data_IF_937443422297
#
_entry.id   IF_937443422297
#
_cell.length_a   1.000
_cell.length_b   1.000
_cell.length_c   1.000
_cell.angle_alpha   90.00
_cell.angle_beta   90.00
_cell.angle_gamma   90.00
#
_symmetry.space_group_name_H-M   'P 1'
#
loop_
_entity.id
_entity.type
_entity.pdbx_description
1 polymer ?
#
# COMPACT_ATOMS: atom_id res chain seq x y z
N UNK A 1 -9.56 10.55 -4.92
CA UNK A 1 -9.36 10.12 -3.89
C UNK A 1 -7.93 10.03 -3.30
N UNK A 2 -7.90 10.87 -2.36
CA UNK A 2 -6.23 10.55 -1.53
C UNK A 2 -5.98 9.25 -1.62
N UNK A 3 -4.87 9.49 -1.08
CA UNK A 3 -4.30 7.92 -1.10
C UNK A 3 -2.84 7.97 -0.26
N UNK A 4 -2.94 7.19 0.31
CA UNK A 4 -1.28 6.85 1.37
C UNK A 4 -0.34 6.92 -0.08
N UNK A 5 1.21 7.53 0.06
CA UNK A 5 2.14 7.40 -0.73
C UNK A 5 2.89 6.02 0.08
N UNK A 6 3.44 5.29 -1.00
CA UNK A 6 4.37 3.99 -0.46
C UNK A 6 5.61 4.29 -1.36
N UNK A 7 6.59 3.17 -0.90
CA UNK A 7 7.66 2.70 -1.60
C UNK A 7 7.47 1.26 -1.76
N UNK A 8 7.35 0.50 -2.09
CA UNK A 8 7.47 -0.72 -2.40
C UNK A 8 8.72 -1.22 -1.69
N UNK A 9 8.66 -2.19 -1.36
CA UNK A 9 9.99 -2.91 -0.19
C UNK A 9 10.30 -2.08 0.62
N UNK A 10 10.24 -0.81 1.22
CA UNK A 10 10.64 0.17 1.98
C UNK A 10 9.73 0.51 2.67
N UNK A 11 8.84 1.63 2.22
CA UNK A 11 7.55 2.21 3.30
C UNK A 11 6.47 1.53 2.53
N UNK A 12 5.35 0.93 3.62
CA UNK A 12 4.63 0.29 3.10
C UNK A 12 3.24 0.35 4.35
N UNK A 13 3.03 1.38 4.71
CA UNK A 13 1.62 2.01 6.12
C UNK A 13 0.45 1.21 5.70
N UNK A 14 0.42 0.27 4.89
CA UNK A 14 -0.91 -0.38 4.64
C UNK A 14 -0.76 -1.77 5.59
N UNK A 15 0.28 -1.82 5.71
CA UNK A 15 0.84 -3.36 6.06
C UNK A 15 1.06 -3.41 7.68
N UNK A 16 0.96 -2.51 8.09
CA UNK A 16 0.69 -2.11 9.49
C UNK A 16 -0.89 -1.07 9.72
N UNK A 17 -1.43 -0.48 9.19
CA UNK A 17 -2.49 -0.45 9.24
C UNK A 17 -3.85 -1.71 9.16
N UNK A 18 -3.21 -2.66 8.44
CA UNK A 18 -4.09 -3.93 8.23
C UNK A 18 -3.81 -4.67 9.51
N UNK A 19 -3.07 -4.70 10.36
CA UNK A 19 -2.92 -5.26 11.63
C UNK A 19 -3.36 -4.77 12.87
N UNK A 20 -3.12 -3.23 12.45
CA UNK A 20 -3.98 -2.78 13.61
C UNK A 20 -5.41 -2.34 13.86
N UNK A 21 -5.87 -2.86 12.77
CA UNK A 21 -7.21 -2.10 12.01
C UNK A 21 -7.59 -1.11 12.38
N UNK A 22 -6.89 0.00 12.65
CA UNK A 22 -7.29 1.57 13.24
C UNK A 22 -8.56 2.07 12.27
N UNK A 23 -9.62 2.21 13.35
CA UNK A 23 -10.76 3.38 12.80
C UNK A 23 -10.92 4.51 13.17
N UNK A 24 -9.16 5.19 13.77
CA UNK A 24 -9.32 6.22 14.06
C UNK A 24 -8.13 6.69 13.43
N UNK A 25 -8.21 8.39 13.39
CA UNK A 25 -6.61 8.99 12.74
C UNK A 25 -5.66 9.09 13.50
N UNK A 26 -5.31 8.92 14.64
CA UNK A 26 -4.49 8.94 15.62
C UNK A 26 -3.77 7.68 15.98
N UNK A 27 -4.22 6.40 15.68
CA UNK A 27 -4.30 5.06 15.18
C UNK A 27 -3.72 4.91 14.23
N UNK A 28 -4.00 5.67 12.87
CA UNK A 28 -3.42 5.54 11.11
C UNK A 28 -2.03 6.29 11.30
N UNK A 29 -1.98 7.47 12.24
CA UNK A 29 -0.67 8.14 12.41
C UNK A 29 0.28 7.39 13.46
N UNK A 30 0.24 6.56 14.20
CA UNK A 30 0.76 5.53 15.38
C UNK A 30 1.18 4.56 13.81
N UNK A 31 0.45 4.17 12.96
CA UNK A 31 1.16 2.79 11.87
C UNK A 31 1.88 3.75 10.62
N UNK A 32 1.85 4.83 10.70
CA UNK A 32 2.37 5.65 9.75
C UNK A 32 4.14 5.70 9.96
N UNK A 33 4.00 6.26 12.01
CA UNK A 33 5.44 5.87 12.32
C UNK A 33 6.03 5.21 12.70
N UNK A 34 5.20 3.64 12.72
CA UNK A 34 5.70 2.75 12.86
C UNK A 34 6.25 1.92 11.44
N UNK A 35 5.80 2.05 10.23
CA UNK A 35 6.08 2.33 9.42
C UNK A 35 7.32 3.10 8.96
N UNK A 36 7.14 3.71 8.90
CA UNK A 36 8.63 5.26 8.99
C UNK A 36 10.02 4.25 9.82
N UNK A 37 9.69 4.03 11.07
CA UNK A 37 10.69 3.37 11.99
C UNK A 37 11.35 1.79 11.14
N UNK A 38 10.15 1.27 10.26
CA UNK A 38 10.44 -0.18 10.01
C UNK A 38 11.12 0.47 8.71
N UNK A 39 11.13 0.98 8.15
CA UNK A 39 11.50 1.51 6.61
C UNK A 39 12.69 1.91 7.12
N UNK A 40 13.66 2.74 7.70
CA UNK A 40 14.52 3.13 8.31
C UNK A 40 15.46 2.09 8.59
N UNK A 41 14.45 1.85 9.65
CA UNK A 41 15.70 0.24 9.82
C UNK A 41 16.13 -0.50 8.89
N UNK A 42 14.98 -0.85 7.95
CA UNK A 42 15.25 -2.21 6.80
C UNK A 42 16.72 -1.33 6.30
N UNK A 43 16.30 -0.30 5.75
CA UNK A 43 17.49 0.80 4.47
C UNK A 43 19.21 0.75 5.52
N UNK A 44 18.99 1.29 6.68
CA UNK A 44 20.25 0.61 7.47
C UNK A 44 21.39 -0.46 6.85
N UNK A 45 20.27 -1.57 7.81
CA UNK A 45 20.59 -3.07 7.33
C UNK A 45 20.81 -3.48 6.09
N UNK A 46 20.72 -2.60 5.00
CA UNK A 46 21.21 -3.36 3.13
C UNK A 46 22.60 -3.24 3.59
N UNK A 47 23.21 -4.21 2.85
CA UNK A 47 24.98 -4.10 2.31
C UNK A 47 25.03 -3.26 1.75
N UNK A 48 26.78 -3.18 1.64
CA UNK A 48 27.25 -4.13 2.48
C UNK A 48 27.39 -3.41 4.28
N UNK A 49 27.53 -4.49 4.91
CA UNK A 49 27.17 -4.41 6.44
C UNK A 49 27.86 -3.75 7.38
N UNK A 50 28.76 -3.08 7.01
CA UNK A 50 30.07 -2.06 7.74
C UNK A 50 29.44 -1.07 8.82
N UNK A 51 28.28 -0.91 9.04
CA UNK A 51 27.77 0.14 9.43
C UNK A 51 27.95 0.28 11.08
N UNK A 52 27.71 -0.06 11.99
CA UNK A 52 28.10 -0.14 13.59
C UNK A 52 29.14 1.14 13.94
N UNK A 53 29.65 1.38 12.63
CA UNK A 53 30.50 2.66 13.17
C UNK A 53 30.09 4.07 12.07
N UNK A 54 29.02 3.44 11.21
CA UNK A 54 28.83 4.53 10.07
C UNK A 54 28.00 5.69 11.16
N UNK A 55 28.44 7.18 10.67
CA UNK A 55 27.90 8.24 11.26
C UNK A 55 26.03 8.26 10.65
N UNK A 56 25.65 8.14 9.33
CA UNK A 56 24.69 7.73 9.38
C UNK A 56 24.01 6.67 10.38
N UNK A 57 23.90 5.80 10.49
CA UNK A 57 23.89 4.83 11.54
C UNK A 57 23.39 5.58 12.87
N UNK A 58 24.16 6.68 12.99
CA UNK A 58 24.30 7.34 14.47
C UNK A 58 23.29 8.11 14.24
N UNK A 59 23.35 8.76 13.65
CA UNK A 59 22.38 9.84 13.29
C UNK A 59 20.63 9.55 13.06
N UNK A 60 20.60 8.28 12.85
CA UNK A 60 19.50 8.07 12.32
C UNK A 60 18.97 6.87 13.84
N UNK A 61 19.72 6.05 14.29
CA UNK A 61 19.66 5.57 15.76
C UNK A 61 19.02 6.65 17.08
N UNK A 62 20.26 7.43 16.99
CA UNK A 62 19.83 8.15 18.17
C UNK A 62 18.42 9.05 17.84
N UNK A 63 18.63 9.79 17.00
CA UNK A 63 17.69 10.59 16.60
C UNK A 63 15.90 10.13 15.77
N UNK A 64 16.19 9.26 15.58
CA UNK A 64 14.79 8.76 14.54
C UNK A 64 14.42 7.71 15.37
N UNK A 65 15.18 6.44 15.62
CA UNK A 65 14.94 4.88 16.27
C UNK A 65 15.18 4.98 17.86
N UNK A 66 15.67 5.98 18.36
CA UNK A 66 15.57 5.86 20.15
C UNK A 66 15.09 7.09 20.35
N UNK A 67 14.28 8.13 19.83
CA UNK A 67 12.83 8.43 20.12
C UNK A 67 13.19 9.89 21.19
N UNK A 68 14.06 10.69 20.90
CA UNK A 68 14.09 12.03 21.12
C UNK A 68 13.68 12.68 20.51
N UNK A 69 13.52 12.60 19.17
CA UNK A 69 12.11 13.37 18.14
C UNK A 69 11.29 12.74 18.48
N UNK A 70 9.55 13.67 18.29
CA UNK A 70 8.52 13.38 17.56
C UNK A 70 8.20 13.44 15.94
N UNK A 71 8.09 12.09 15.59
CA UNK A 71 8.65 11.88 14.19
C UNK A 71 7.74 12.52 13.55
N UNK A 72 6.68 13.62 13.87
CA UNK A 72 5.89 14.02 13.20
C UNK A 72 6.58 15.41 12.60
N UNK A 73 7.42 15.81 13.47
CA UNK A 73 8.70 16.83 13.46
C UNK A 73 9.50 16.42 12.59
N UNK A 74 9.55 15.21 12.08
CA UNK A 74 10.97 15.20 11.61
C UNK A 74 10.82 15.23 9.77
N UNK A 75 11.55 16.11 9.68
CA UNK A 75 10.82 16.71 8.12
C UNK A 75 12.51 16.90 6.94
N UNK A 76 12.15 16.45 5.60
CA UNK A 76 13.21 16.96 4.86
C UNK A 76 14.03 17.74 5.25
N UNK A 77 14.35 19.26 5.14
CA UNK A 77 14.75 20.24 5.36
C UNK A 77 15.67 19.72 6.94
N UNK A 78 15.13 19.53 7.57
CA UNK A 78 15.87 19.17 8.96
C UNK A 78 16.78 17.88 8.62
N UNK A 79 16.42 16.78 8.58
CA UNK A 79 17.22 15.45 7.59
C UNK A 79 18.44 16.18 6.92
N UNK A 80 18.18 17.03 5.96
CA UNK A 80 18.97 17.54 4.88
C UNK A 80 20.15 18.37 5.74
N UNK A 81 19.68 19.24 6.54
CA UNK A 81 20.76 20.12 8.12
C UNK A 81 21.34 19.12 8.50
N UNK A 82 20.70 17.95 9.13
CA UNK A 82 22.07 17.13 10.05
C UNK A 82 22.41 16.28 9.35
N UNK A 83 22.25 16.34 8.03
CA UNK A 83 23.37 15.83 6.60
C UNK A 83 24.48 16.91 6.41
N UNK A 84 24.53 17.76 6.57
CA UNK A 84 25.03 18.94 5.66
C UNK A 84 25.97 19.37 6.70
N UNK A 85 25.71 19.57 8.52
CA UNK A 85 26.72 19.73 9.35
C UNK A 85 27.50 18.60 9.48
N UNK A 86 27.27 17.29 9.22
CA UNK A 86 28.32 16.22 9.24
C UNK A 86 29.52 16.29 8.16
N UNK A 87 30.21 15.98 9.14
CA UNK A 87 31.95 16.31 8.11
C UNK A 87 31.89 15.37 7.12
N UNK A 88 31.36 13.99 7.57
CA UNK A 88 31.49 12.81 6.63
C UNK A 88 30.62 12.74 5.76
N UNK A 89 29.20 13.01 6.37
CA UNK A 89 28.11 12.37 5.50
C UNK A 89 27.66 13.29 4.62
N UNK A 90 28.39 15.07 4.28
CA UNK A 90 28.43 16.40 3.58
C UNK A 90 29.15 15.96 2.01
N UNK A 91 30.37 14.96 2.42
CA UNK A 91 31.49 14.63 1.79
C UNK A 91 31.44 13.82 0.47
N UNK A 92 30.55 12.79 1.04
CA UNK A 92 30.09 11.06 -0.06
C UNK A 92 30.23 11.71 -0.94
N UNK A 93 30.69 11.05 -2.05
CA UNK A 93 30.63 10.69 -3.75
C UNK A 93 29.34 9.65 -3.50
N UNK A 94 28.61 10.23 -4.87
CA UNK A 94 27.16 9.17 -5.45
C UNK A 94 27.57 8.25 -5.20
N UNK A 95 28.91 7.38 -5.81
CA UNK A 95 28.91 6.32 -5.86
C UNK A 95 29.11 5.36 -4.51
N UNK A 96 29.20 5.67 -3.82
CA UNK A 96 29.32 5.56 -2.08
C UNK A 96 27.87 4.95 -1.79
N UNK A 97 27.95 3.72 -1.21
CA UNK A 97 26.52 3.17 -0.97
C UNK A 97 25.68 3.64 -0.09
N UNK A 98 26.43 4.71 1.27
CA UNK A 98 26.11 5.43 2.13
C UNK A 98 25.03 6.82 1.45
N UNK A 99 25.51 6.98 0.43
CA UNK A 99 25.01 8.07 -0.32
C UNK A 99 23.79 7.36 -0.89
N UNK A 100 23.33 6.73 -1.22
CA UNK A 100 22.21 5.76 -2.01
C UNK A 100 21.09 5.21 -0.55
N UNK A 101 21.92 4.88 0.52
CA UNK A 101 21.04 5.30 1.66
C UNK A 101 20.69 6.44 2.14
N UNK A 102 21.13 7.12 2.03
CA UNK A 102 20.72 8.59 2.42
C UNK A 102 19.34 9.35 1.70
N UNK A 103 19.81 8.59 0.19
CA UNK A 103 18.70 9.28 -0.78
C UNK A 103 17.33 8.39 -0.31
N UNK A 104 17.52 7.18 -0.19
CA UNK A 104 16.20 6.21 0.23
C UNK A 104 15.72 6.58 1.51
N UNK A 105 16.42 7.13 2.47
CA UNK A 105 16.51 7.76 4.01
C UNK A 105 15.65 8.90 3.37
N UNK A 106 15.70 10.16 2.87
CA UNK A 106 15.08 10.79 2.45
C UNK A 106 13.93 10.92 1.74
N UNK A 107 13.94 9.49 0.89
CA UNK A 107 12.44 9.74 -0.05
C UNK A 107 11.49 9.13 0.46
N UNK A 108 12.14 8.32 2.04
CA UNK A 108 11.20 7.01 2.38
C UNK A 108 10.82 8.79 3.53
N UNK A 109 11.39 9.55 4.51
CA UNK A 109 11.00 11.00 4.61
C UNK A 109 9.89 11.70 4.32
N UNK A 110 10.43 12.18 3.24
CA UNK A 110 9.28 12.95 1.93
C UNK A 110 8.35 12.47 1.94
N UNK A 111 8.07 10.76 1.65
CA UNK A 111 6.65 10.37 1.81
C UNK A 111 5.63 9.57 2.68
N UNK A 112 6.47 9.85 3.92
CA UNK A 112 6.19 9.94 5.34
C UNK A 112 5.60 11.93 5.90
N UNK A 113 6.27 12.11 5.69
CA UNK A 113 5.72 13.59 5.16
C UNK A 113 4.33 13.87 4.78
N UNK A 114 4.29 13.65 3.60
CA UNK A 114 3.10 13.88 2.72
C UNK A 114 1.47 12.91 3.27
N UNK A 115 2.36 11.80 4.11
CA UNK A 115 1.42 11.35 4.14
C UNK A 115 0.56 11.61 5.69
N UNK A 116 1.44 12.40 6.39
CA UNK A 116 1.00 13.31 7.96
C UNK A 116 0.32 14.32 7.50
N UNK A 117 0.42 14.96 6.24
CA UNK A 117 -0.09 16.36 5.75
C UNK A 117 -1.04 15.90 4.79
N UNK A 118 -1.32 14.44 4.75
CA UNK A 118 -2.96 14.20 4.26
C UNK A 118 -3.74 14.20 5.31
N UNK A 119 -3.55 13.16 6.35
CA UNK A 119 -4.18 13.74 7.72
C UNK A 119 -4.35 14.83 8.57
N UNK A 120 -3.46 15.77 8.19
CA UNK A 120 -3.68 17.00 8.92
C UNK A 120 -4.74 18.01 8.31
N UNK A 121 -5.51 17.77 7.20
CA UNK A 121 -6.65 18.56 6.38
C UNK A 121 -7.57 17.61 6.83
N UNK A 122 -8.75 18.38 7.83
CA UNK A 122 -10.00 17.44 7.91
C UNK A 122 -10.48 16.43 6.95
N UNK A 123 -10.96 17.28 5.91
CA UNK A 123 -11.41 16.55 4.78
C UNK A 123 -10.78 15.03 4.16
N UNK A 124 -9.79 16.02 3.94
CA UNK A 124 -8.60 14.78 3.19
C UNK A 124 -8.49 13.64 4.32
N UNK A 125 -8.35 13.63 4.92
CA UNK A 125 -7.96 12.80 6.59
C UNK A 125 -9.40 12.05 6.61
N UNK A 126 -10.81 12.56 6.84
CA UNK A 126 -11.79 11.69 7.00
C UNK A 126 -11.97 10.97 5.55
N UNK A 127 -11.68 11.11 4.49
CA UNK A 127 -11.90 10.74 2.89
C UNK A 127 -10.91 9.34 3.41
N UNK A 128 -9.98 9.39 3.32
CA UNK A 128 -8.63 8.70 3.98
C UNK A 128 -8.97 7.55 4.40
N UNK A 129 -9.32 8.02 5.97
CA UNK A 129 -10.31 7.02 7.00
C UNK A 129 -10.76 6.13 6.52
N UNK A 130 -11.74 6.72 5.69
CA UNK A 130 -12.80 6.01 5.50
C UNK A 130 -12.76 4.99 4.66
N UNK A 131 -12.00 5.65 3.63
CA UNK A 131 -11.67 4.42 2.45
C UNK A 131 -10.59 3.42 3.40
N UNK A 132 -9.76 3.64 3.78
CA UNK A 132 -8.78 2.60 4.53
C UNK A 132 -10.03 1.42 5.19
N UNK A 133 -10.73 2.24 6.38
CA UNK A 133 -11.68 1.40 7.18
C UNK A 133 -12.63 0.69 5.92
N UNK A 134 -13.22 1.13 4.78
CA UNK A 134 -13.92 0.23 3.89
C UNK A 134 -13.26 -0.78 3.09
N UNK A 135 -11.92 -0.24 2.66
CA UNK A 135 -11.04 -1.22 2.43
C UNK A 135 -10.70 -2.66 3.34
N UNK A 136 -10.66 -2.19 4.16
CA UNK A 136 -10.42 -3.21 5.72
C UNK A 136 -11.50 -4.11 5.88
N UNK A 137 -12.57 -3.63 5.65
CA UNK A 137 -14.21 -4.22 5.54
C UNK A 137 -14.42 -5.23 4.72
N UNK A 138 -14.44 -4.62 3.26
CA UNK A 138 -13.67 -5.65 2.25
C UNK A 138 -13.33 -6.70 1.94
N UNK A 139 -11.63 -6.69 2.96
CA UNK A 139 -10.66 -7.29 2.77
C UNK A 139 -11.20 -8.84 3.75
N UNK A 140 -11.88 -8.05 5.02
CA UNK A 140 -12.29 -8.96 6.10
C UNK A 140 -13.10 -10.25 5.60
N UNK A 141 -14.82 -9.61 4.52
CA UNK A 141 -15.59 -10.10 4.19
C UNK A 141 -14.87 -11.26 3.11
N UNK A 142 -13.56 -10.80 2.00
CA UNK A 142 -13.08 -11.98 1.47
C UNK A 142 -11.86 -12.79 2.06
N UNK A 143 -11.34 -12.55 3.59
CA UNK A 143 -10.79 -13.32 4.12
C UNK A 143 -11.92 -14.33 4.53
N UNK A 144 -12.83 -13.83 5.47
CA UNK A 144 -14.06 -15.03 5.91
C UNK A 144 -14.73 -16.33 4.53
N UNK A 145 -14.67 -15.33 3.49
CA UNK A 145 -15.25 -16.42 2.52
C UNK A 145 -14.10 -17.12 2.17
N UNK A 146 -12.50 -16.91 2.00
CA UNK A 146 -11.45 -17.40 1.59
C UNK A 146 -11.43 -18.70 2.74
N UNK A 147 -11.47 -18.72 4.31
CA UNK A 147 -11.37 -19.45 5.28
C UNK A 147 -12.61 -20.25 4.92
N UNK A 148 -13.84 -20.24 4.79
CA UNK A 148 -14.92 -21.25 4.61
C UNK A 148 -14.38 -21.76 3.21
N UNK A 149 -14.01 -21.41 2.31
CA UNK A 149 -13.57 -21.79 1.39
C UNK A 149 -12.22 -23.27 1.11
N UNK A 150 -11.41 -22.76 2.17
CA UNK A 150 -10.32 -23.81 2.85
C UNK A 150 -10.68 -24.82 3.60
N UNK A 151 -12.18 -24.67 4.51
CA UNK A 151 -12.43 -26.12 4.77
C UNK A 151 -13.16 -26.65 4.23
N UNK A 152 -13.50 -26.47 2.76
CA UNK A 152 -14.05 -27.60 2.10
C UNK A 152 -12.91 -28.06 1.16
N UNK A 153 -12.91 -29.91 2.08
CA UNK A 153 -11.95 -31.15 1.86
C UNK A 153 -12.31 -31.98 0.97
N UNK A 154 -11.77 -32.79 0.50
CA UNK A 154 -11.89 -33.83 0.25
C UNK A 154 -10.68 -34.70 -0.15
N UNK A 155 -11.05 -36.30 0.69
CA UNK A 155 -9.86 -36.81 0.33
C UNK A 155 -8.55 -36.49 1.26
N UNK A 156 -8.79 -35.69 2.26
CA UNK A 156 -7.68 -34.94 3.35
C UNK A 156 -7.46 -33.88 2.83
N UNK A 157 -7.48 -33.18 0.80
CA UNK A 157 -6.99 -31.75 0.48
C UNK A 157 -8.33 -31.47 0.37
N UNK A 158 -7.94 -29.65 0.09
CA UNK A 158 -8.71 -28.99 -0.21
C UNK A 158 -8.94 -29.36 -1.86
N UNK A 159 -10.51 -29.31 -1.86
CA UNK A 159 -11.21 -29.46 -3.57
C UNK A 159 -10.92 -28.13 -3.84
N UNK A 160 -10.64 -28.87 -4.97
CA UNK A 160 -10.04 -27.74 -6.29
C UNK A 160 -11.38 -27.08 -6.48
N UNK A 161 -12.50 -27.94 -7.02
CA UNK A 161 -13.72 -27.36 -7.05
C UNK A 161 -14.87 -27.15 -6.14
N UNK A 162 -16.02 -26.41 -6.22
CA UNK A 162 -16.87 -26.40 -4.89
C UNK A 162 -17.51 -27.83 -5.19
N UNK A 163 -18.06 -27.92 -5.96
CA UNK A 163 -18.70 -28.91 -6.47
C UNK A 163 -18.27 -29.85 -7.03
N UNK A 164 -18.72 -31.25 -7.80
CA UNK A 164 -18.21 -32.24 -8.58
C UNK A 164 -18.50 -32.38 -9.77
N UNK A 165 -19.99 -31.64 -10.01
CA UNK A 165 -20.84 -31.73 -11.05
C UNK A 165 -20.69 -30.19 -11.88
N UNK A 166 -20.24 -29.90 -13.27
CA UNK A 166 -20.19 -29.10 -14.27
C UNK A 166 -19.02 -28.51 -13.94
N UNK A 167 -18.16 -28.79 -13.44
CA UNK A 167 -16.82 -28.50 -13.05
C UNK A 167 -15.46 -27.26 -14.31
N UNK A 168 -16.04 -27.43 -15.33
CA UNK A 168 -16.26 -26.46 -16.32
C UNK A 168 -16.92 -25.14 -16.25
N UNK A 169 -17.67 -24.97 -15.47
CA UNK A 169 -17.98 -23.03 -15.36
C UNK A 169 -17.46 -23.22 -14.14
N UNK A 170 -17.20 -23.76 -12.97
CA UNK A 170 -16.69 -23.63 -11.90
C UNK A 170 -15.16 -23.00 -11.81
N UNK A 171 -14.86 -21.98 -11.18
CA UNK A 171 -13.72 -21.69 -10.94
C UNK A 171 -12.73 -22.18 -10.25
N UNK A 172 -11.63 -22.41 -10.59
CA UNK A 172 -11.04 -23.43 -9.34
C UNK A 172 -10.08 -22.44 -8.17
N UNK A 173 -10.39 -23.41 -7.07
CA UNK A 173 -9.65 -23.11 -5.49
C UNK A 173 -8.11 -21.94 -5.92
N UNK A 174 -7.16 -22.37 -6.57
CA UNK A 174 -5.93 -21.93 -6.78
C UNK A 174 -6.25 -20.84 -7.92
N UNK A 175 -7.19 -20.59 -8.65
CA UNK A 175 -8.09 -19.36 -9.42
C UNK A 175 -8.32 -18.34 -8.77
N UNK A 176 -9.07 -18.82 -7.70
CA UNK A 176 -9.70 -17.51 -6.74
C UNK A 176 -8.72 -17.66 -5.90
N UNK A 177 -7.53 -17.99 -5.55
CA UNK A 177 -6.63 -17.77 -4.69
C UNK A 177 -5.74 -16.20 -5.02
N UNK A 178 -5.53 -16.87 -6.89
CA UNK A 178 -4.61 -15.80 -7.56
C UNK A 178 -5.58 -14.44 -7.65
N UNK A 179 -6.56 -14.88 -7.77
CA UNK A 179 -7.69 -13.51 -8.33
C UNK A 179 -8.00 -12.47 -6.52
N UNK A 180 -8.09 -13.24 -5.59
CA UNK A 180 -8.34 -12.72 -4.46
C UNK A 180 -7.06 -11.98 -4.24
N UNK A 181 -5.90 -12.70 -4.48
CA UNK A 181 -3.95 -11.73 -4.34
C UNK A 181 -4.35 -10.77 -4.92
N UNK A 182 -4.81 -10.85 -6.03
CA UNK A 182 -4.38 -9.71 -6.92
C UNK A 182 -5.83 -8.72 -6.39
N UNK A 183 -6.88 -8.96 -6.32
CA UNK A 183 -7.57 -7.54 -5.82
C UNK A 183 -7.39 -6.81 -4.74
N UNK A 184 -6.97 -7.98 -3.39
CA UNK A 184 -6.35 -7.19 -2.53
C UNK A 184 -5.17 -6.02 -2.42
N UNK A 185 -4.16 -6.61 -3.65
CA UNK A 185 -3.33 -5.85 -3.84
C UNK A 185 -3.78 -4.59 -4.94
N UNK A 186 -4.65 -4.71 -5.48
CA UNK A 186 -5.33 -3.43 -6.23
C UNK A 186 -6.28 -2.57 -4.78
N UNK A 187 -6.71 -3.36 -4.12
CA UNK A 187 -7.33 -2.48 -3.17
C UNK A 187 -5.96 -1.57 -2.30
N UNK A 188 -4.92 -1.86 -1.98
CA UNK A 188 -3.83 -1.36 -1.20
C UNK A 188 -3.84 -0.12 -1.78
N UNK A 189 -3.85 -0.14 -3.54
CA UNK A 189 -3.36 0.56 -4.79
C UNK A 189 -2.33 0.56 -5.15
N UNK A 190 -1.47 -0.67 -4.92
CA UNK A 190 -0.26 -1.51 -5.77
C UNK A 190 -1.08 -1.42 -7.00
N UNK A 191 -0.35 -1.40 -8.49
CA UNK A 191 -0.64 -1.71 -10.19
C UNK A 191 -0.94 -2.89 -9.94
N UNK A 192 -1.87 -3.41 -10.51
CA UNK A 192 -2.41 -5.09 -10.77
C UNK A 192 -3.23 -4.99 -11.86
N UNK A 193 -3.39 -5.87 -12.64
CA UNK A 193 -4.17 -5.89 -13.88
C UNK A 193 -5.45 -7.30 -13.15
N UNK A 194 -6.52 -6.28 -12.80
CA UNK A 194 -7.48 -7.75 -12.37
C UNK A 194 -8.61 -8.00 -13.54
N UNK A 195 -7.95 -7.11 -15.04
CA UNK A 195 -9.32 -7.96 -16.13
C UNK A 195 -9.32 -9.49 -16.38
N UNK A 196 -7.69 -10.23 -16.60
CA UNK A 196 -7.88 -11.51 -15.99
C UNK A 196 -8.26 -12.27 -15.09
N UNK A 197 -8.79 -11.61 -13.86
CA UNK A 197 -9.56 -12.09 -12.60
C UNK A 197 -10.74 -11.69 -12.92
N UNK A 198 -11.35 -11.22 -13.15
CA UNK A 198 -12.47 -10.03 -13.91
C UNK A 198 -13.94 -11.56 -13.81
N UNK A 199 -13.95 -12.56 -14.06
CA UNK A 199 -14.58 -13.68 -13.91
C UNK A 199 -14.85 -14.15 -13.03
N UNK A 200 -13.68 -14.54 -12.60
CA UNK A 200 -13.56 -15.31 -11.36
C UNK A 200 -13.51 -14.70 -9.79
N UNK A 201 -13.55 -13.15 -9.61
CA UNK A 201 -14.18 -12.39 -9.16
C UNK A 201 -15.27 -12.41 -8.78
N UNK A 202 -16.43 -12.19 -10.25
CA UNK A 202 -18.01 -12.33 -9.97
C UNK A 202 -18.87 -13.80 -10.09
N UNK A 203 -17.45 -14.54 -9.37
CA UNK A 203 -17.98 -16.13 -10.17
C UNK A 203 -18.61 -16.67 -8.63
N UNK A 204 -19.60 -17.02 -8.49
CA UNK A 204 -20.57 -17.52 -7.04
C UNK A 204 -20.33 -16.87 -6.01
N UNK A 205 -20.14 -17.22 -5.05
CA UNK A 205 -20.24 -16.95 -3.83
C UNK A 205 -19.22 -15.90 -3.72
N UNK A 206 -18.11 -15.87 -3.96
CA UNK A 206 -17.07 -14.62 -4.28
C UNK A 206 -17.51 -13.40 -5.12
N UNK A 207 -18.05 -13.78 -5.96
CA UNK A 207 -19.04 -12.58 -6.52
C UNK A 207 -19.94 -12.38 -5.66
N UNK A 208 -20.77 -12.67 -4.87
CA UNK A 208 -21.95 -12.12 -3.88
C UNK A 208 -21.02 -11.67 -2.63
N UNK A 209 -20.44 -12.22 -2.45
CA UNK A 209 -19.66 -11.11 -1.64
C UNK A 209 -18.94 -10.04 -1.97
N UNK A 210 -18.29 -9.89 -3.27
CA UNK A 210 -18.12 -8.32 -3.78
C UNK A 210 -19.47 -7.70 -4.08
N UNK A 211 -20.37 -8.27 -4.33
CA UNK A 211 -21.78 -7.81 -4.92
C UNK A 211 -22.59 -7.26 -3.88
N UNK A 212 -22.51 -7.47 -2.74
CA UNK A 212 -23.39 -7.08 -1.47
C UNK A 212 -22.28 -5.87 -0.97
N UNK A 213 -21.15 -5.97 -0.97
CA UNK A 213 -20.66 -4.38 -0.46
C UNK A 213 -20.80 -3.94 -1.44
N UNK A 214 -21.01 -4.20 -2.94
CA UNK A 214 -21.10 -3.45 -3.83
C UNK A 214 -22.76 -2.50 -3.44
N UNK A 215 -22.95 -2.95 -3.22
CA UNK A 215 -25.04 -2.93 -3.45
C UNK A 215 -25.39 -1.97 -1.85
N UNK A 216 -24.16 -2.23 -0.81
CA UNK A 216 -24.43 -1.60 0.19
C UNK A 216 -23.92 0.43 0.21
N UNK A 217 -23.62 -0.05 -0.99
CA UNK A 217 -22.64 1.73 -1.35
C UNK A 217 -21.21 1.71 -0.92
N UNK A 218 -20.69 0.86 -0.25
CA UNK A 218 -19.34 1.01 0.43
C UNK A 218 -18.42 0.99 -1.11
N UNK A 219 -18.35 0.72 -1.41
CA UNK A 219 -17.53 0.41 -2.97
C UNK A 219 -17.20 1.73 -3.30
N UNK A 220 -18.69 2.81 -3.14
CA UNK A 220 -18.37 3.94 -3.63
C UNK A 220 -17.30 5.06 -2.73
N UNK A 221 -16.61 4.82 -1.61
CA UNK A 221 -16.01 5.31 -0.81
C UNK A 221 -14.87 5.08 -1.07
N UNK A 222 -14.12 4.00 -1.83
CA UNK A 222 -12.91 3.24 -1.82
C UNK A 222 -12.52 3.77 -3.71
N UNK A 223 -13.49 4.23 -4.30
CA UNK A 223 -13.27 4.72 -5.52
C UNK A 223 -12.96 6.26 -5.99
N UNK A 224 -11.80 6.56 -6.95
CA UNK A 224 -11.78 8.07 -7.17
C UNK A 224 -13.09 8.49 -7.96
N UNK A 225 -13.95 7.51 -8.55
CA UNK A 225 -15.13 8.28 -9.47
C UNK A 225 -16.24 7.37 -8.63
N UNK A 226 -17.50 8.10 -9.00
CA UNK A 226 -18.45 7.57 -8.77
C UNK A 226 -18.83 6.56 -9.91
N UNK A 227 -18.98 4.98 -9.25
CA UNK A 227 -19.93 3.87 -10.27
C UNK A 227 -20.76 4.51 -10.88
N UNK A 228 -21.01 4.44 -12.14
CA UNK A 228 -22.30 4.19 -12.90
C UNK A 228 -23.22 3.25 -12.67
N UNK A 229 -22.74 1.77 -12.45
CA UNK A 229 -23.96 0.77 -12.13
C UNK A 229 -23.16 0.43 -11.25
N UNK A 230 -24.38 -0.04 -9.96
CA UNK A 230 -23.75 -0.83 -8.67
C UNK A 230 -23.53 -2.09 -9.15
N UNK A 231 -22.75 -2.22 -9.96
CA UNK A 231 -22.39 -3.97 -9.99
C UNK A 231 -20.58 -4.35 -9.81
N UNK A 232 -20.29 -5.56 -9.05
CA UNK A 232 -19.06 -6.29 -8.72
C UNK A 232 -18.17 -6.08 -10.31
N UNK A 233 -18.77 -6.05 -10.99
CA UNK A 233 -17.72 -5.85 -12.38
C UNK A 233 -17.62 -4.58 -12.97
N UNK A 234 -18.55 -3.54 -12.36
CA UNK A 234 -18.44 -2.29 -12.87
C UNK A 234 -17.50 -1.73 -11.41
N UNK A 235 -17.54 -2.33 -10.05
CA UNK A 235 -16.91 -1.96 -9.09
C UNK A 235 -14.96 -2.26 -9.75
N UNK A 236 -14.83 -3.83 -9.68
CA UNK A 236 -13.30 -4.33 -10.10
C UNK A 236 -12.73 -3.67 -11.64
N UNK A 237 -13.44 -3.27 -12.67
CA UNK A 237 -13.12 -2.31 -13.84
C UNK A 237 -12.53 -0.90 -13.42
N UNK A 238 -13.93 -0.39 -12.57
CA UNK A 238 -13.58 0.83 -11.87
C UNK A 238 -11.66 0.94 -11.14
N UNK A 239 -11.96 0.48 -10.25
CA UNK A 239 -10.45 -0.17 -9.38
C UNK A 239 -9.73 -0.32 -10.59
N UNK A 240 -9.56 -1.31 -11.36
CA UNK A 240 -8.51 -1.72 -11.74
C UNK A 240 -7.61 -0.13 -12.79
N UNK A 241 -8.97 0.34 -13.56
CA UNK A 241 -8.59 1.62 -13.93
C UNK A 241 -7.70 2.65 -12.96
N UNK A 242 -8.32 2.52 -11.81
CA UNK A 242 -7.76 3.79 -10.98
C UNK A 242 -6.42 3.10 -10.34
N UNK A 243 -5.95 1.63 -10.31
CA UNK A 243 -4.53 1.66 -10.03
C UNK A 243 -3.08 1.46 -11.20
N UNK A 244 -4.11 1.65 -12.47
CA UNK A 244 -3.11 1.24 -13.13
C UNK A 244 -3.34 2.56 -14.21
N UNK A 245 -3.48 3.60 -13.75
CA UNK A 245 -3.92 5.20 -14.47
C UNK A 245 -2.90 5.62 -14.96
N UNK A 246 -1.21 5.28 -14.15
CA UNK A 246 0.07 5.67 -14.92
C UNK A 246 1.02 4.26 -15.23
N UNK A 247 0.54 3.52 -15.87
CA UNK A 247 0.75 2.17 -16.56
C UNK A 247 -0.27 2.08 -18.12
N UNK A 248 -0.57 3.27 -18.45
CA UNK A 248 -1.64 3.42 -19.44
C UNK A 248 -0.91 4.64 -19.95
N UNK A 249 -0.60 5.88 -19.41
CA UNK A 249 0.42 6.64 -19.97
C UNK A 249 1.37 6.45 -21.09
N UNK A 250 1.34 6.10 -22.65
CA UNK A 250 2.49 6.34 -23.36
C UNK A 250 3.33 7.41 -23.01
N UNK A 251 4.39 6.96 -22.61
CA UNK A 251 5.62 7.47 -22.86
C UNK A 251 5.75 8.85 -23.99
N UNK A 252 4.89 10.26 -23.66
CA UNK A 252 5.45 11.00 -24.61
C UNK A 252 6.00 12.18 -23.57
N UNK A 253 7.13 12.76 -24.21
CA UNK A 253 7.91 13.88 -24.53
C UNK A 253 8.56 14.63 -22.90
N UNK A 254 9.47 14.09 -22.43
CA UNK A 254 10.62 15.43 -23.05
C UNK A 254 10.14 16.48 -23.67
N UNK A 255 10.19 17.79 -23.73
CA UNK A 255 10.52 18.91 -24.39
C UNK A 255 9.20 19.74 -23.73
N UNK A 256 9.20 21.31 -23.23
CA UNK A 256 10.54 22.35 -24.01
C UNK A 256 10.15 23.19 -22.41
N UNK A 257 10.90 23.76 -22.03
CA UNK A 257 11.13 24.75 -21.54
C UNK A 257 11.02 25.92 -22.60
N UNK A 258 10.50 26.97 -22.54
CA UNK A 258 10.09 28.28 -23.16
C UNK A 258 9.83 29.30 -21.75
N UNK A 259 11.01 29.93 -21.72
CA UNK A 259 11.05 31.60 -21.21
C UNK A 259 9.92 32.35 -22.51
N UNK A 260 9.56 33.12 -22.20
CA UNK A 260 9.71 34.30 -22.40
C UNK A 260 9.01 35.22 -21.06
#
# INVERSE_FOLDING_TARGET
>A
MPKLNTLTNYYEPFVFIKRSQPNEKNLIINCLNQAYYRAIRNILIIPPASYLKSTLFKLCIDTILHGAVNLTEINLPWLEQQIQEDPILSTLDQNNPEAKKIELIKKVTELHQKNLGLLTHPTISQKIITAITRTLELENRLNSYWQKRQSVIKDGEIKEYHHDYFTFFQKSFCDKKRAITAFKKALEGEPTNLLPHLSTLCDSDLGEVIRDFVKSGLAEEILDTPLKHRTAHAFIKQLHKQVNVNLTAPSSNYMYLSIK
#
